data_IF_762893834508
#
_entry.id   IF_762893834508
#
_cell.length_a   1.000
_cell.length_b   1.000
_cell.length_c   1.000
_cell.angle_alpha   90.00
_cell.angle_beta   90.00
_cell.angle_gamma   90.00
#
_symmetry.space_group_name_H-M   'P 1'
#
loop_
_entity.id
_entity.type
_entity.pdbx_description
1 polymer ?
#
# COMPACT_ATOMS: atom_id res chain seq x y z
N UNK A 1 -0.03 0.99 5.60
CA UNK A 1 0.03 -1.12 5.04
C UNK A 1 -1.12 -1.65 4.96
N UNK A 2 -1.39 -1.40 3.42
CA UNK A 2 -2.59 -2.42 3.06
C UNK A 2 -1.81 -3.63 3.07
N UNK A 3 -2.78 -4.75 2.79
CA UNK A 3 -2.56 -6.24 2.78
C UNK A 3 -2.84 -6.63 1.70
N UNK A 4 -1.76 -7.12 0.73
CA UNK A 4 -1.38 -7.24 -0.45
C UNK A 4 -2.07 -8.64 -0.71
N UNK A 5 -1.82 -9.87 0.14
CA UNK A 5 -2.51 -10.70 -0.33
C UNK A 5 -2.70 -11.58 0.89
N UNK A 6 -4.27 -12.17 1.47
CA UNK A 6 -4.61 -12.68 1.91
C UNK A 6 -4.35 -14.04 2.43
N UNK A 7 -4.25 -14.92 1.45
CA UNK A 7 -3.65 -16.22 1.36
C UNK A 7 -2.32 -16.57 2.42
N UNK A 8 -1.22 -15.70 2.42
CA UNK A 8 0.19 -15.72 3.06
C UNK A 8 -0.12 -14.69 4.17
N UNK A 9 -0.79 -14.34 4.72
CA UNK A 9 -1.17 -13.38 6.49
C UNK A 9 -1.38 -14.75 7.05
N UNK A 10 -1.23 -14.51 8.11
CA UNK A 10 -1.30 -14.99 9.21
C UNK A 10 -2.81 -16.07 9.06
N UNK A 11 -2.51 -17.16 9.33
CA UNK A 11 -3.51 -17.84 9.00
C UNK A 11 -5.00 -17.98 10.02
N UNK A 12 -4.54 -17.61 10.98
CA UNK A 12 -5.81 -17.53 12.25
C UNK A 12 -6.60 -16.45 12.29
N UNK A 13 -6.05 -14.46 11.42
CA UNK A 13 -6.74 -13.70 11.30
C UNK A 13 -7.33 -13.77 9.93
N UNK A 14 -6.70 -14.20 8.71
CA UNK A 14 -7.02 -14.37 7.42
C UNK A 14 -8.61 -15.60 7.65
N UNK A 15 -8.60 -16.56 8.68
CA UNK A 15 -9.57 -17.45 8.07
C UNK A 15 -10.82 -16.65 9.00
N UNK A 16 -10.38 -16.04 9.90
CA UNK A 16 -11.52 -15.73 10.55
C UNK A 16 -12.23 -14.23 9.69
N UNK A 17 -11.82 -13.86 9.04
CA UNK A 17 -12.46 -12.46 8.24
C UNK A 17 -12.70 -13.01 6.63
N UNK A 18 -12.56 -13.82 6.30
CA UNK A 18 -12.53 -14.72 5.10
C UNK A 18 -12.90 -16.07 4.80
N UNK A 19 -12.49 -16.95 5.86
CA UNK A 19 -12.91 -18.18 5.57
C UNK A 19 -11.80 -18.78 5.65
N UNK A 20 -11.89 -20.08 5.28
CA UNK A 20 -10.44 -21.46 4.99
C UNK A 20 -10.91 -20.91 3.20
N UNK A 21 -9.36 -21.07 3.00
CA UNK A 21 -8.77 -21.02 1.85
C UNK A 21 -9.17 -22.28 0.58
N UNK A 22 -10.08 -22.88 0.97
CA UNK A 22 -10.64 -24.01 0.14
C UNK A 22 -11.70 -23.86 -1.01
N UNK A 23 -11.68 -24.68 -2.28
CA UNK A 23 -12.18 -24.46 -2.97
C UNK A 23 -14.03 -24.88 -2.57
N UNK A 24 -14.57 -25.10 -1.24
CA UNK A 24 -15.75 -25.51 -1.10
C UNK A 24 -15.98 -24.07 -0.21
N UNK A 25 -15.36 -23.71 0.12
CA UNK A 25 -15.72 -22.12 1.27
C UNK A 25 -15.02 -20.79 0.45
N UNK A 26 -14.40 -20.13 0.66
CA UNK A 26 -14.34 -18.99 -0.14
C UNK A 26 -13.02 -18.76 -1.03
N UNK A 27 -12.72 -19.75 -2.03
CA UNK A 27 -11.46 -19.69 -2.65
C UNK A 27 -12.07 -18.42 -3.84
N UNK A 28 -12.92 -18.31 -4.24
CA UNK A 28 -12.99 -16.74 -4.88
C UNK A 28 -12.83 -15.33 -4.40
N UNK A 29 -13.40 -15.15 -3.10
CA UNK A 29 -12.71 -14.46 -2.16
C UNK A 29 -11.30 -13.97 -2.23
N UNK A 30 -10.31 -15.21 -2.16
CA UNK A 30 -8.97 -14.63 -1.95
C UNK A 30 -8.39 -14.92 -3.07
N UNK A 31 -9.41 -15.20 -4.32
CA UNK A 31 -9.25 -15.07 -5.76
C UNK A 31 -9.24 -13.52 -6.45
N UNK A 32 -9.84 -12.85 -6.06
CA UNK A 32 -10.42 -11.32 -5.64
C UNK A 32 -9.76 -10.48 -5.53
N UNK A 33 -9.42 -10.74 -4.70
CA UNK A 33 -8.70 -9.78 -2.82
C UNK A 33 -7.30 -9.68 -3.34
N UNK A 34 -6.26 -10.69 -4.44
CA UNK A 34 -5.10 -10.74 -4.78
C UNK A 34 -4.55 -9.25 -5.50
N UNK A 35 -3.93 -8.59 -4.87
CA UNK A 35 -3.68 -7.37 -5.23
C UNK A 35 -2.64 -7.90 -6.91
N UNK A 36 -2.22 -8.75 -6.84
CA UNK A 36 -1.15 -8.98 -8.01
C UNK A 36 -1.70 -9.54 -9.50
N UNK A 37 -2.69 -10.10 -9.31
CA UNK A 37 -3.76 -9.82 -10.82
C UNK A 37 -4.12 -8.50 -10.85
N UNK A 38 -4.05 -7.61 -10.35
CA UNK A 38 -4.66 -5.93 -10.12
C UNK A 38 -3.60 -4.96 -10.65
N UNK A 39 -2.35 -6.01 -10.96
CA UNK A 39 -0.68 -5.00 -10.52
C UNK A 39 -1.15 -3.72 -11.97
N UNK A 40 -2.03 -4.09 -12.88
CA UNK A 40 -1.72 -3.51 -14.33
C UNK A 40 -3.03 -2.40 -14.43
N UNK A 41 -3.56 -2.22 -13.21
CA UNK A 41 -4.39 -1.87 -13.12
C UNK A 41 -3.79 -0.44 -12.56
N UNK A 42 -2.47 -0.25 -11.74
CA UNK A 42 -1.67 0.85 -11.27
C UNK A 42 -1.29 1.51 -12.30
N UNK A 43 -0.88 0.90 -13.42
CA UNK A 43 -0.23 1.79 -14.81
C UNK A 43 -0.66 3.02 -14.96
N UNK A 44 0.40 4.57 -15.34
CA UNK A 44 0.62 5.26 -14.99
C UNK A 44 0.15 6.41 -13.73
N UNK A 45 0.16 5.45 -12.42
CA UNK A 45 -0.04 6.20 -11.20
C UNK A 45 1.02 6.40 -10.30
N UNK A 46 1.32 6.86 -9.67
CA UNK A 46 2.43 7.18 -8.90
C UNK A 46 1.84 6.14 -7.43
N UNK A 47 2.72 5.23 -7.69
CA UNK A 47 2.86 4.16 -6.25
C UNK A 47 3.91 4.13 -5.57
N UNK A 48 3.90 4.06 -4.56
CA UNK A 48 4.79 3.92 -3.41
C UNK A 48 4.73 2.79 -2.47
N UNK A 49 5.25 2.00 -2.68
CA UNK A 49 5.72 0.38 -2.02
C UNK A 49 6.65 0.49 -0.48
N UNK A 50 6.57 0.37 0.47
CA UNK A 50 7.13 0.58 1.60
C UNK A 50 6.92 -1.21 2.35
N UNK A 51 8.49 -1.57 3.05
CA UNK A 51 8.11 -2.69 3.90
C UNK A 51 9.74 -2.55 4.36
N UNK A 52 9.72 -3.28 6.10
CA UNK A 52 10.10 -3.43 6.78
C UNK A 52 10.83 -4.82 6.29
N UNK A 53 12.07 -5.47 6.33
CA UNK A 53 12.31 -7.07 6.16
C UNK A 53 12.18 -7.72 7.54
N UNK A 54 12.30 -7.39 8.40
CA UNK A 54 11.56 -8.14 9.55
C UNK A 54 10.35 -7.79 10.42
N UNK A 55 9.64 -7.68 9.57
CA UNK A 55 8.07 -7.71 9.87
C UNK A 55 7.61 -9.28 9.99
N UNK A 56 7.28 -9.78 10.94
CA UNK A 56 6.81 -10.56 12.04
C UNK A 56 5.61 -10.85 11.83
N UNK A 57 4.59 -9.82 11.53
CA UNK A 57 3.57 -9.83 11.18
C UNK A 57 2.92 -10.43 9.67
N UNK A 58 3.30 -9.17 8.58
CA UNK A 58 3.20 -9.28 7.16
C UNK A 58 5.01 -9.87 6.52
N UNK A 59 4.88 -10.87 5.70
CA UNK A 59 5.98 -11.44 5.44
C UNK A 59 6.54 -10.69 4.43
N UNK A 60 8.11 -10.14 4.09
CA UNK A 60 8.09 -9.31 3.46
C UNK A 60 8.51 -10.12 1.79
N UNK A 61 7.96 -11.13 2.21
CA UNK A 61 7.68 -12.09 0.96
C UNK A 61 6.50 -11.77 -0.30
N UNK A 62 5.42 -11.36 0.88
CA UNK A 62 4.27 -10.42 0.04
C UNK A 62 4.63 -9.34 -0.93
N UNK A 63 4.98 -8.57 -0.30
CA UNK A 63 5.65 -7.18 -0.77
C UNK A 63 6.24 -7.81 -2.24
N UNK A 64 7.42 -8.42 -2.22
CA UNK A 64 8.51 -9.29 -3.27
C UNK A 64 7.55 -9.73 -4.33
N UNK A 65 6.09 -10.48 -4.20
CA UNK A 65 5.47 -10.86 -4.97
C UNK A 65 4.49 -9.97 -6.09
N UNK A 66 4.27 -8.55 -5.16
CA UNK A 66 4.34 -7.14 -5.79
C UNK A 66 4.41 -6.92 -6.73
N UNK A 67 5.87 -6.58 -6.13
CA UNK A 67 7.15 -6.23 -6.81
C UNK A 67 7.05 -6.90 -8.69
N UNK A 68 7.10 -8.46 -8.03
CA UNK A 68 7.14 -9.00 -9.38
C UNK A 68 6.39 -8.90 -10.41
N UNK A 69 4.92 -8.67 -10.04
CA UNK A 69 3.62 -8.34 -10.53
C UNK A 69 3.84 -7.27 -11.52
N UNK A 70 3.97 -6.13 -10.73
CA UNK A 70 4.58 -4.83 -11.24
C UNK A 70 5.11 -4.67 -12.10
N UNK A 71 6.61 -5.28 -11.95
CA UNK A 71 7.29 -5.61 -13.19
C UNK A 71 7.45 -6.04 -13.84
N UNK A 72 6.60 -7.23 -14.12
CA UNK A 72 5.94 -7.86 -15.33
C UNK A 72 4.85 -7.41 -16.17
N UNK A 73 4.30 -6.62 -15.50
CA UNK A 73 3.38 -5.52 -16.13
C UNK A 73 3.75 -4.13 -16.96
N UNK A 74 5.24 -4.31 -16.42
CA UNK A 74 5.60 -2.78 -16.74
C UNK A 74 5.36 -1.60 -16.24
N UNK A 75 4.85 -1.72 -15.29
CA UNK A 75 4.37 -0.61 -14.15
C UNK A 75 5.70 0.17 -13.49
N UNK A 76 5.68 1.68 -13.61
CA UNK A 76 6.58 1.91 -13.08
C UNK A 76 6.03 2.34 -11.15
N UNK A 77 7.04 2.00 -10.39
CA UNK A 77 6.47 2.11 -9.02
C UNK A 77 7.82 2.62 -8.44
N UNK A 78 7.57 3.19 -7.19
CA UNK A 78 8.77 3.57 -6.08
C UNK A 78 8.67 2.19 -5.08
N UNK A 79 9.57 2.40 -4.63
CA UNK A 79 10.20 1.09 -3.30
C UNK A 79 11.05 1.20 -2.56
N UNK A 80 10.52 1.49 -1.40
CA UNK A 80 11.63 1.95 -0.39
C UNK A 80 11.70 0.57 0.96
N UNK A 81 12.50 -0.40 0.73
CA UNK A 81 12.74 -1.19 1.79
C UNK A 81 13.27 -0.80 3.25
N UNK A 82 13.35 -0.91 4.23
CA UNK A 82 13.83 -0.79 5.50
C UNK A 82 14.29 -2.23 6.51
N UNK A 83 15.74 -2.75 6.49
CA UNK A 83 16.72 -3.31 6.59
C UNK A 83 15.94 -3.74 8.17
N UNK A 84 16.01 -4.95 8.73
CA UNK A 84 15.63 -4.91 10.37
C UNK A 84 14.56 -4.35 10.91
N UNK A 85 13.32 -3.69 10.23
CA UNK A 85 12.43 -3.00 10.91
C UNK A 85 11.31 -4.25 10.52
N UNK A 86 10.74 -3.96 11.67
CA UNK A 86 9.22 -4.55 11.73
C UNK A 86 8.02 -3.87 11.51
N UNK A 87 6.97 -4.29 11.43
CA UNK A 87 6.04 -3.32 11.36
C UNK A 87 5.72 -1.70 12.01
N UNK A 88 6.56 -1.58 13.34
CA UNK A 88 6.23 -0.51 13.86
C UNK A 88 6.99 0.66 12.90
N UNK A 89 8.06 -0.12 12.35
CA UNK A 89 9.45 1.08 11.90
C UNK A 89 9.93 2.10 12.61
N UNK A 90 10.09 1.31 13.74
CA UNK A 90 11.18 2.27 15.29
C UNK A 90 11.96 2.87 15.05
N UNK A 91 13.13 2.66 14.35
CA UNK A 91 14.58 2.95 14.20
C UNK A 91 14.14 3.72 12.88
N UNK A 92 13.20 4.12 12.25
CA UNK A 92 13.43 4.95 10.90
C UNK A 92 12.18 5.64 10.24
N UNK A 93 11.25 5.63 11.87
CA UNK A 93 10.04 6.88 11.46
C UNK A 93 10.50 8.30 10.83
N UNK A 94 11.86 8.94 11.16
CA UNK A 94 11.99 10.20 10.52
C UNK A 94 12.56 10.21 8.98
N UNK A 95 12.81 8.89 8.44
CA UNK A 95 13.10 8.57 7.45
C UNK A 95 12.20 8.41 6.79
N UNK A 96 11.09 7.73 7.13
CA UNK A 96 9.77 7.16 6.63
C UNK A 96 8.83 7.99 6.28
N UNK A 97 8.93 9.16 7.16
CA UNK A 97 8.02 10.49 7.00
C UNK A 97 8.58 11.29 6.04
N UNK A 98 10.19 11.52 5.80
CA UNK A 98 10.25 12.28 4.70
C UNK A 98 10.46 11.64 3.73
N UNK A 99 10.40 10.22 3.37
CA UNK A 99 9.70 9.13 2.18
C UNK A 99 8.51 9.85 1.87
N UNK A 100 7.71 9.85 2.82
CA UNK A 100 6.31 9.65 2.47
C UNK A 100 5.86 11.48 1.95
N UNK A 101 6.46 12.58 2.92
CA UNK A 101 6.51 14.12 2.27
C UNK A 101 6.48 14.28 0.96
N UNK A 102 7.86 13.44 0.83
CA UNK A 102 8.65 13.45 -0.81
C UNK A 102 7.75 12.90 -1.98
N UNK A 103 7.20 11.55 -1.66
CA UNK A 103 6.08 11.36 -2.37
C UNK A 103 4.75 11.87 -2.45
N UNK A 104 4.24 12.82 -1.31
CA UNK A 104 3.21 13.48 -1.73
C UNK A 104 3.30 14.85 -2.42
N UNK A 105 4.54 15.51 -2.28
CA UNK A 105 5.19 16.38 -2.83
C UNK A 105 4.78 16.21 -4.31
N UNK A 106 5.51 14.97 -4.72
CA UNK A 106 5.59 14.95 -6.54
C UNK A 106 4.15 14.21 -6.82
N UNK A 107 3.28 13.70 -5.87
CA UNK A 107 2.03 13.23 -6.56
C UNK A 107 1.11 14.79 -6.43
N UNK A 108 0.94 15.72 -6.05
CA UNK A 108 0.38 16.90 -5.48
C UNK A 108 0.70 17.76 -6.37
N UNK A 109 1.99 18.01 -5.89
CA UNK A 109 2.56 19.35 -6.40
C UNK A 109 3.02 20.02 -5.04
N UNK A 110 3.82 21.41 -4.67
CA UNK A 110 4.08 22.06 -4.04
C UNK A 110 2.69 22.62 -3.38
N UNK A 111 1.96 22.29 -1.99
CA UNK A 111 0.94 23.19 -1.78
C UNK A 111 1.25 25.01 -1.94
N UNK A 112 0.10 25.29 -3.14
CA UNK A 112 -0.48 26.67 -3.54
C UNK A 112 -0.48 26.96 -2.26
N UNK A 113 0.33 27.64 -1.00
CA UNK A 113 -0.85 28.65 -0.09
C UNK A 113 -1.24 29.74 -0.70
N UNK A 114 -0.79 30.58 -1.67
CA UNK A 114 -1.54 31.57 -1.93
C UNK A 114 -3.19 30.92 -2.32
N UNK A 115 -3.87 29.99 -2.46
CA UNK A 115 -5.08 29.43 -3.37
C UNK A 115 -5.66 28.73 -1.45
N UNK A 116 -5.25 29.12 -0.35
CA UNK A 116 -5.57 28.52 0.85
C UNK A 116 -5.81 30.20 1.85
N UNK A 117 -5.21 30.93 1.55
CA UNK A 117 -5.80 32.68 2.06
C UNK A 117 -7.05 32.87 1.37
N UNK A 118 -7.18 32.61 0.12
CA UNK A 118 -8.28 33.11 -0.87
C UNK A 118 -9.80 31.99 -0.40
N UNK A 119 -9.19 30.82 -0.01
CA UNK A 119 -10.34 29.77 0.30
C UNK A 119 -10.98 29.79 1.07
N UNK A 120 -11.01 30.77 2.26
CA UNK A 120 -11.87 30.83 3.77
C UNK A 120 -13.16 30.91 3.32
N UNK A 121 -13.46 31.65 2.74
CA UNK A 121 -14.96 31.99 2.40
C UNK A 121 -16.07 30.77 1.61
N UNK A 122 -15.64 29.70 1.27
CA UNK A 122 -15.97 28.45 0.16
C UNK A 122 -17.21 27.49 1.61
N UNK A 123 -17.71 27.24 2.44
CA UNK A 123 -18.93 26.78 3.08
C UNK A 123 -19.98 27.92 2.94
N UNK A 124 -20.77 28.02 1.74
CA UNK A 124 -21.84 27.77 1.25
C UNK A 124 -22.68 26.79 0.57
N UNK A 125 -23.05 26.11 1.92
CA UNK A 125 -23.99 25.27 1.44
C UNK A 125 -25.86 25.88 0.64
N UNK A 126 -25.50 25.33 -0.55
CA UNK A 126 -26.74 25.76 -1.68
C UNK A 126 -27.63 24.71 -1.14
N UNK A 127 -28.84 25.35 -0.56
CA UNK A 127 -29.71 24.02 -0.03
C UNK A 127 -30.88 24.47 -1.28
#
# INVERSE_FOLDING_TARGET
MILESLMFTDSAFTERYMGTPNLTDNYRGYDEADLTKHAGNLNEKMFLLIHGTADDTVHYQQSMLLVKALAKEGVIFRHQTYPDEGNSFDGVKSHLYKVLEGFFDDCFGPLDFAEWEVGTSFFTFKQ
#
